data_IF_897747539711
#
_entry.id   IF_897747539711
#
_cell.length_a   1.000
_cell.length_b   1.000
_cell.length_c   1.000
_cell.angle_alpha   90.00
_cell.angle_beta   90.00
_cell.angle_gamma   90.00
#
_symmetry.space_group_name_H-M   'P 1'
#
loop_
_entity.id
_entity.type
_entity.pdbx_description
1 polymer ?
#
# COMPACT_ATOMS: atom_id res chain seq x y z
N UNK A 1 49.03 10.04 39.34
CA UNK A 1 48.46 9.17 38.66
C UNK A 1 47.00 10.13 38.62
N UNK A 2 46.55 9.94 37.31
CA UNK A 2 45.08 10.61 37.18
C UNK A 2 44.45 10.00 36.69
N UNK A 3 43.10 9.96 37.08
CA UNK A 3 41.83 9.06 37.48
C UNK A 3 41.10 9.58 36.10
N UNK A 4 41.10 8.94 35.37
CA UNK A 4 39.81 9.86 33.81
C UNK A 4 38.47 8.84 34.19
N UNK A 5 37.62 9.57 34.79
CA UNK A 5 36.25 9.31 35.10
C UNK A 5 35.72 9.39 33.64
N UNK A 6 35.25 8.53 32.92
CA UNK A 6 34.81 7.89 32.18
C UNK A 6 32.97 8.46 32.12
N UNK A 7 32.74 9.54 31.22
CA UNK A 7 31.48 10.00 31.37
C UNK A 7 30.12 9.03 30.74
N UNK A 8 29.30 8.21 31.06
CA UNK A 8 28.55 7.26 30.55
C UNK A 8 27.45 8.15 30.00
N UNK A 9 27.65 7.07 28.22
CA UNK A 9 26.29 7.88 27.25
C UNK A 9 24.46 7.46 28.37
N UNK A 10 24.05 8.40 28.32
CA UNK A 10 22.86 7.44 28.74
C UNK A 10 22.27 7.25 27.30
N UNK A 11 22.10 6.19 27.55
CA UNK A 11 21.03 5.31 26.43
C UNK A 11 19.50 5.35 26.19
N UNK A 12 18.81 6.22 25.31
CA UNK A 12 17.68 6.60 25.43
C UNK A 12 17.05 5.34 25.23
N UNK A 13 15.77 5.38 26.25
CA UNK A 13 15.12 4.32 26.75
C UNK A 13 14.29 4.35 25.44
N UNK A 14 14.42 2.85 24.79
CA UNK A 14 13.37 2.58 23.54
C UNK A 14 12.32 2.64 24.37
N UNK A 15 10.82 3.10 24.29
CA UNK A 15 9.77 3.07 24.64
C UNK A 15 9.20 1.87 23.96
N UNK A 16 9.58 0.80 24.33
CA UNK A 16 8.92 -0.81 23.85
C UNK A 16 7.32 -0.43 22.90
N UNK A 17 7.61 0.20 21.74
CA UNK A 17 6.42 -0.14 20.43
C UNK A 17 5.79 -1.70 21.02
N UNK A 18 4.52 -1.40 21.59
CA UNK A 18 3.85 -2.40 21.46
C UNK A 18 3.13 -3.30 20.74
N UNK A 19 3.18 -4.53 20.41
CA UNK A 19 2.32 -5.58 19.65
C UNK A 19 1.20 -5.34 19.00
N UNK A 20 0.60 -3.94 19.66
CA UNK A 20 -0.81 -4.06 19.21
C UNK A 20 -0.55 -2.44 18.30
N UNK A 21 0.50 -1.55 18.47
CA UNK A 21 0.56 -0.59 17.45
C UNK A 21 1.59 -1.31 16.40
N UNK A 22 1.62 -2.00 16.25
CA UNK A 22 2.32 -2.43 14.79
C UNK A 22 0.96 -2.83 14.03
N UNK A 23 0.05 -3.57 14.80
CA UNK A 23 -0.78 -4.08 14.10
C UNK A 23 -2.20 -3.44 13.90
N UNK A 24 -1.90 -2.20 14.22
CA UNK A 24 -3.36 -0.56 13.97
C UNK A 24 -2.44 -0.09 12.76
N UNK A 25 -1.71 -0.25 12.46
CA UNK A 25 -1.01 0.72 11.53
C UNK A 25 -0.89 -0.41 10.27
N UNK A 26 -0.48 -1.47 10.83
CA UNK A 26 -0.45 -2.56 9.70
C UNK A 26 -2.08 -2.29 8.75
N UNK A 27 -3.23 -2.41 9.41
CA UNK A 27 -4.47 -2.58 8.57
C UNK A 27 -4.28 -1.49 7.95
N UNK A 28 -3.96 -0.12 8.44
CA UNK A 28 -4.38 1.14 8.24
C UNK A 28 -3.53 1.09 6.64
N UNK A 29 -2.13 1.22 6.50
CA UNK A 29 -1.58 0.92 5.01
C UNK A 29 -2.08 -0.21 4.20
N UNK A 30 -2.55 -1.01 5.20
CA UNK A 30 -2.86 -2.45 3.69
C UNK A 30 -4.35 -1.58 3.41
N UNK A 31 -4.81 -1.00 3.91
CA UNK A 31 -6.16 -0.49 3.60
C UNK A 31 -5.82 0.00 2.42
N UNK A 32 -4.97 1.17 2.74
CA UNK A 32 -4.71 2.54 1.48
C UNK A 32 -3.68 1.41 0.50
N UNK A 33 -3.02 0.98 0.51
CA UNK A 33 -2.77 0.32 -0.81
C UNK A 33 -3.64 -0.38 -1.40
N UNK A 34 -4.64 -1.07 -0.42
CA UNK A 34 -6.07 -1.85 -1.19
C UNK A 34 -6.77 -1.15 -1.95
N UNK A 35 -7.13 -0.01 -1.59
CA UNK A 35 -7.84 0.99 -2.42
C UNK A 35 -6.98 1.82 -3.84
N UNK A 36 -5.84 1.84 -3.34
CA UNK A 36 -5.04 2.91 -4.41
C UNK A 36 -4.62 1.49 -5.56
N UNK A 37 -4.39 0.24 -5.23
CA UNK A 37 -4.55 -0.78 -6.47
C UNK A 37 -5.70 -0.93 -6.93
N UNK A 38 -7.19 -1.05 -6.27
CA UNK A 38 -8.22 -1.01 -6.84
C UNK A 38 -8.71 0.36 -7.96
N UNK A 39 -7.60 1.61 -7.56
CA UNK A 39 -7.87 2.80 -8.57
C UNK A 39 -6.97 2.78 -9.92
N UNK A 40 -6.00 1.93 -9.14
CA UNK A 40 -4.61 1.48 -10.34
C UNK A 40 -5.57 0.59 -11.73
N UNK A 41 -6.21 -0.46 -11.08
CA UNK A 41 -6.95 -1.68 -11.66
C UNK A 41 -7.85 -1.31 -12.64
N UNK A 42 -8.81 -0.10 -12.02
CA UNK A 42 -9.79 0.20 -13.20
C UNK A 42 -9.39 1.48 -13.64
N UNK A 43 -8.08 2.31 -14.09
CA UNK A 43 -7.39 3.42 -14.30
C UNK A 43 -6.60 2.47 -15.92
N UNK A 44 -6.19 1.05 -15.20
CA UNK A 44 -6.04 0.36 -16.36
C UNK A 44 -6.81 -0.11 -17.63
N UNK A 45 -8.01 -0.75 -17.07
CA UNK A 45 -9.17 -0.91 -17.18
C UNK A 45 -9.14 -0.47 -18.81
N UNK A 46 -9.70 1.22 -17.70
CA UNK A 46 -10.42 2.18 -18.65
C UNK A 46 -9.16 3.07 -20.10
N UNK A 47 -7.99 2.52 -19.90
CA UNK A 47 -6.89 2.81 -20.64
C UNK A 47 -7.11 1.92 -21.58
N UNK A 48 -7.30 0.34 -21.38
CA UNK A 48 -6.86 -0.45 -22.41
C UNK A 48 -8.75 -0.70 -23.38
N UNK A 49 -9.46 0.06 -22.79
CA UNK A 49 -11.12 0.20 -23.14
C UNK A 49 -10.98 1.48 -24.39
N UNK A 50 -10.18 2.52 -24.28
CA UNK A 50 -10.26 3.16 -25.08
C UNK A 50 -9.26 4.20 -25.45
N UNK A 51 -7.99 3.25 -25.41
CA UNK A 51 -6.59 3.80 -25.70
C UNK A 51 -6.26 2.90 -27.20
N UNK A 52 -5.78 3.22 -28.63
CA UNK A 52 -5.25 2.26 -29.03
C UNK A 52 -3.67 2.10 -28.99
N UNK A 53 -2.84 0.65 -29.26
CA UNK A 53 -3.67 -0.16 -29.93
C UNK A 53 -4.18 -1.72 -28.90
N UNK A 54 -4.53 -0.78 -27.34
CA UNK A 54 -4.72 -1.43 -26.23
C UNK A 54 -6.68 -2.30 -26.18
N UNK A 55 -7.13 -1.38 -27.40
CA UNK A 55 -8.31 -1.46 -27.27
C UNK A 55 -8.84 -2.72 -28.71
N UNK A 56 -8.29 -2.36 -29.07
CA UNK A 56 -7.96 -4.01 -30.33
C UNK A 56 -7.43 -4.73 -29.99
N UNK A 57 -6.13 -4.26 -29.30
CA UNK A 57 -5.48 -6.02 -28.75
C UNK A 57 -6.13 -6.49 -27.66
N UNK A 58 -6.92 -6.23 -26.47
CA UNK A 58 -7.22 -6.57 -25.20
C UNK A 58 -8.53 -6.99 -25.01
N UNK A 59 -8.94 -8.01 -24.89
CA UNK A 59 -9.97 -8.70 -24.92
C UNK A 59 -11.03 -7.60 -23.99
N UNK A 60 -12.46 -7.48 -24.26
CA UNK A 60 -13.15 -7.36 -23.32
C UNK A 60 -13.61 -7.62 -22.18
N UNK A 61 -13.41 -8.87 -22.08
CA UNK A 61 -13.75 -9.43 -20.77
C UNK A 61 -12.41 -9.40 -19.83
N UNK A 62 -11.46 -9.40 -20.40
CA UNK A 62 -10.47 -9.02 -19.44
C UNK A 62 -10.35 -7.53 -18.95
N UNK A 63 -10.52 -6.15 -19.96
CA UNK A 63 -11.07 -5.38 -19.14
C UNK A 63 -12.10 -5.37 -18.35
N UNK A 64 -12.71 -5.60 -18.52
CA UNK A 64 -15.02 -5.55 -17.58
C UNK A 64 -13.84 -6.45 -16.44
N UNK A 65 -13.04 -7.66 -16.54
CA UNK A 65 -12.51 -8.17 -15.12
C UNK A 65 -11.97 -6.86 -14.12
N UNK A 66 -10.90 -6.57 -15.28
CA UNK A 66 -9.84 -5.38 -14.67
C UNK A 66 -10.58 -4.75 -13.48
N UNK A 67 -12.01 -3.79 -14.10
CA UNK A 67 -12.51 -3.08 -13.47
C UNK A 67 -13.24 -3.20 -12.76
N UNK A 68 -14.05 -4.55 -12.70
CA UNK A 68 -14.66 -5.58 -11.81
C UNK A 68 -13.58 -5.56 -10.81
N UNK A 69 -12.97 -6.17 -10.89
CA UNK A 69 -11.37 -6.07 -9.28
C UNK A 69 -10.91 -5.20 -8.86
N UNK A 70 -10.89 -4.17 -9.59
CA UNK A 70 -10.79 -2.76 -9.58
C UNK A 70 -11.54 -1.92 -8.39
N UNK A 71 -12.97 -2.01 -8.70
CA UNK A 71 -14.13 -1.77 -7.98
C UNK A 71 -14.13 -2.47 -6.47
N UNK A 72 -14.37 -3.85 -6.26
CA UNK A 72 -13.79 -4.62 -5.27
C UNK A 72 -13.29 -3.99 -4.74
N UNK A 73 -11.62 -4.15 -4.70
CA UNK A 73 -10.60 -3.41 -3.74
C UNK A 73 -10.96 -2.39 -3.49
N UNK A 74 -11.14 -1.20 -4.13
CA UNK A 74 -11.65 0.22 -3.92
C UNK A 74 -13.06 0.28 -2.97
N UNK A 75 -13.70 -0.71 -2.29
CA UNK A 75 -14.81 -0.44 -1.99
C UNK A 75 -16.01 -0.02 -2.17
N UNK A 76 -15.99 0.25 -3.68
CA UNK A 76 -16.72 0.62 -4.20
C UNK A 76 -18.06 -0.69 -5.13
N UNK A 77 -19.21 -0.37 -4.38
CA UNK A 77 -20.21 -1.55 -4.57
C UNK A 77 -21.28 -1.39 -5.67
#
# INVERSE_FOLDING_TARGET
MSITTYEEPTMEKIKPTSASDLAEADTSARSIFTSQTGQTLIALGTLFKHVPPFNETIDKSTVDTLISIGRKLKGLK
#
